data_IF_472191355983
#
_entry.id   IF_472191355983
#
_cell.length_a   1.000
_cell.length_b   1.000
_cell.length_c   1.000
_cell.angle_alpha   90.00
_cell.angle_beta   90.00
_cell.angle_gamma   90.00
#
_symmetry.space_group_name_H-M   'P 1'
#
loop_
_entity.id
_entity.type
_entity.pdbx_description
1 polymer ?
#
# COMPACT_ATOMS: atom_id res chain seq x y z
N UNK A 1 59.87 -28.00 -31.27
CA UNK A 1 59.18 -28.58 -30.28
C UNK A 1 59.19 -28.74 -29.15
N UNK A 2 58.24 -28.40 -28.59
CA UNK A 2 56.70 -28.43 -27.85
C UNK A 2 56.62 -27.89 -26.50
N UNK A 3 56.22 -27.78 -25.68
CA UNK A 3 54.87 -27.03 -25.97
C UNK A 3 54.52 -25.85 -25.18
N UNK A 4 53.26 -24.70 -25.26
CA UNK A 4 52.53 -23.50 -24.14
C UNK A 4 52.25 -24.06 -23.43
N UNK A 5 51.77 -23.82 -22.00
CA UNK A 5 50.98 -24.17 -21.70
C UNK A 5 50.40 -22.42 -20.86
N UNK A 6 49.27 -22.07 -21.68
CA UNK A 6 49.09 -20.82 -21.35
C UNK A 6 47.23 -20.89 -20.06
N UNK A 7 47.71 -20.13 -19.13
CA UNK A 7 47.10 -20.47 -18.28
C UNK A 7 46.24 -19.08 -18.56
N UNK A 8 44.92 -19.67 -18.70
CA UNK A 8 43.59 -18.89 -18.42
C UNK A 8 43.53 -18.11 -17.14
N UNK A 9 43.79 -16.87 -17.01
CA UNK A 9 43.08 -16.18 -16.11
C UNK A 9 41.81 -16.01 -15.79
N UNK A 10 41.23 -17.19 -15.00
CA UNK A 10 39.62 -17.20 -15.11
C UNK A 10 38.92 -15.62 -14.41
N UNK A 11 37.95 -14.87 -14.63
CA UNK A 11 37.61 -13.48 -14.52
C UNK A 11 36.71 -14.24 -13.46
N UNK A 12 36.83 -14.06 -12.20
CA UNK A 12 35.82 -14.52 -11.12
C UNK A 12 34.58 -13.27 -11.49
N UNK A 13 33.62 -12.92 -12.00
CA UNK A 13 33.00 -12.47 -11.75
C UNK A 13 32.00 -12.88 -10.92
N UNK A 14 32.31 -12.26 -9.65
CA UNK A 14 31.45 -12.28 -8.61
C UNK A 14 30.28 -11.61 -8.84
N UNK A 15 29.12 -12.37 -9.19
CA UNK A 15 27.49 -12.21 -9.55
C UNK A 15 27.40 -11.87 -7.80
N UNK A 16 27.26 -10.55 -7.41
CA UNK A 16 26.97 -9.64 -6.19
C UNK A 16 25.31 -9.80 -6.21
N UNK A 17 24.41 -11.07 -5.33
CA UNK A 17 23.51 -11.19 -5.63
C UNK A 17 22.85 -10.50 -4.32
N UNK A 18 22.34 -9.26 -5.16
CA UNK A 18 21.46 -8.21 -3.82
C UNK A 18 20.51 -9.13 -3.47
N UNK A 19 20.10 -9.43 -2.68
CA UNK A 19 19.03 -9.92 -2.25
C UNK A 19 18.34 -8.65 -1.42
N UNK A 20 17.00 -8.54 -2.25
CA UNK A 20 16.36 -7.10 -2.12
C UNK A 20 16.20 -7.45 -0.25
N UNK A 21 16.93 -6.17 0.24
CA UNK A 21 16.41 -5.67 1.60
C UNK A 21 15.15 -5.11 1.84
N UNK A 22 14.01 -6.21 1.76
CA UNK A 22 12.74 -4.89 2.33
C UNK A 22 13.26 -4.94 4.00
N UNK A 23 12.73 -3.04 3.90
CA UNK A 23 12.78 -2.64 5.33
C UNK A 23 11.56 -2.40 5.75
N UNK A 24 11.32 -2.77 6.42
CA UNK A 24 9.78 -2.87 7.53
C UNK A 24 10.01 -1.82 8.81
N UNK A 25 9.25 -0.49 8.73
CA UNK A 25 9.34 0.40 9.57
C UNK A 25 8.11 0.05 10.71
N UNK A 26 7.81 -0.57 11.77
CA UNK A 26 6.18 -0.79 13.01
C UNK A 26 6.61 0.64 13.18
N UNK A 27 5.54 1.35 12.80
CA UNK A 27 5.16 2.43 13.51
C UNK A 27 4.42 2.34 14.78
N UNK A 28 5.32 1.73 16.49
CA UNK A 28 4.32 1.34 16.63
C UNK A 28 2.71 2.28 17.48
N UNK A 29 2.98 3.71 17.05
CA UNK A 29 1.65 4.75 17.56
C UNK A 29 0.73 4.67 16.26
N UNK A 30 0.80 3.74 16.05
CA UNK A 30 -0.14 3.54 14.06
C UNK A 30 -0.13 2.61 13.75
N UNK A 31 -1.70 2.54 13.11
CA UNK A 31 -2.35 1.25 12.50
C UNK A 31 -2.41 1.60 11.19
N UNK A 32 -2.40 0.68 10.51
CA UNK A 32 -2.75 0.79 8.84
C UNK A 32 -3.95 0.18 8.24
N UNK A 33 -4.72 0.49 7.62
CA UNK A 33 -5.87 -0.08 7.35
C UNK A 33 -5.23 0.14 5.43
N UNK A 34 -5.55 -1.13 5.02
CA UNK A 34 -5.07 -1.52 3.54
C UNK A 34 -6.72 -1.73 2.60
N UNK A 35 -7.13 -0.68 1.77
CA UNK A 35 -7.61 -0.96 0.73
C UNK A 35 -7.71 -0.94 -0.57
N UNK A 36 -8.22 -1.94 -1.07
CA UNK A 36 -8.36 -2.47 -2.50
C UNK A 36 -9.57 -1.71 -3.53
N UNK A 37 -9.30 -1.65 -4.86
CA UNK A 37 -10.07 -1.03 -5.69
C UNK A 37 -10.21 -2.14 -6.46
N UNK A 38 -11.10 -2.58 -6.94
CA UNK A 38 -11.32 -3.15 -8.63
C UNK A 38 -10.43 -2.59 -9.86
N UNK A 39 -9.79 -1.46 -10.18
CA UNK A 39 -9.37 -0.99 -11.01
C UNK A 39 -8.48 0.13 -10.52
N UNK A 40 -7.44 0.75 -11.25
CA UNK A 40 -6.71 1.63 -10.88
C UNK A 40 -7.58 2.82 -11.05
N UNK A 41 -7.12 3.73 -9.31
CA UNK A 41 -7.62 5.35 -9.13
C UNK A 41 -6.61 5.66 -9.98
N UNK A 42 -7.45 7.36 -10.28
CA UNK A 42 -6.46 8.55 -10.61
C UNK A 42 -6.13 9.15 -9.14
N UNK A 43 -5.17 10.06 -9.34
CA UNK A 43 -4.52 10.53 -8.09
C UNK A 43 -5.18 11.88 -7.45
N UNK A 44 -6.64 12.28 -8.69
CA UNK A 44 -7.09 13.32 -8.04
C UNK A 44 -7.98 12.52 -6.82
N UNK A 45 -7.70 13.67 -5.56
CA UNK A 45 -8.70 13.32 -4.35
C UNK A 45 -8.30 12.30 -3.96
N UNK A 46 -7.57 10.93 -4.07
CA UNK A 46 -6.64 10.10 -3.51
C UNK A 46 -6.22 10.35 -2.39
N UNK A 47 -5.64 11.18 -2.07
CA UNK A 47 -4.84 11.65 -1.13
C UNK A 47 -5.45 12.43 -0.09
N UNK A 48 -6.84 13.02 -1.06
CA UNK A 48 -7.89 13.30 0.25
C UNK A 48 -8.46 12.82 1.47
N UNK A 49 -7.97 13.31 2.76
CA UNK A 49 -8.54 12.12 3.71
C UNK A 49 -10.29 12.60 4.36
N UNK A 50 -10.78 13.48 3.40
CA UNK A 50 -12.15 14.11 3.45
C UNK A 50 -12.86 12.77 2.85
N UNK A 51 -11.87 12.18 1.48
CA UNK A 51 -13.00 11.37 0.52
C UNK A 51 -12.77 9.72 1.62
N UNK A 52 -12.62 9.34 2.97
CA UNK A 52 -12.44 8.54 3.24
C UNK A 52 -13.48 8.95 4.66
N UNK A 53 -14.16 7.66 4.82
CA UNK A 53 -14.46 7.65 6.54
C UNK A 53 -14.60 6.06 6.81
N UNK A 54 -13.88 6.39 8.18
CA UNK A 54 -13.43 5.00 9.03
C UNK A 54 -14.40 4.77 10.25
N UNK A 55 -15.01 3.57 10.69
CA UNK A 55 -15.88 3.99 11.87
C UNK A 55 -15.60 2.28 12.14
N UNK A 56 -14.94 2.77 13.67
CA UNK A 56 -15.31 1.60 14.65
C UNK A 56 -16.47 0.48 14.92
N UNK A 57 -16.44 -0.55 15.63
CA UNK A 57 -17.61 -1.53 16.06
C UNK A 57 -18.85 -0.80 16.64
N UNK A 58 -18.24 0.53 17.71
CA UNK A 58 -19.08 1.47 18.59
C UNK A 58 -19.39 2.42 17.68
N UNK A 59 -19.81 2.67 16.42
CA UNK A 59 -19.84 4.10 15.71
C UNK A 59 -19.06 5.33 15.99
N UNK A 60 -17.82 4.65 15.86
CA UNK A 60 -16.97 5.60 16.49
C UNK A 60 -16.03 6.35 15.46
N UNK A 61 -15.78 7.42 15.01
CA UNK A 61 -15.22 7.93 13.70
C UNK A 61 -13.78 7.75 14.30
N UNK A 62 -12.97 7.40 13.57
CA UNK A 62 -11.76 6.79 13.51
C UNK A 62 -10.33 7.98 12.48
N UNK A 63 -9.66 8.84 13.43
CA UNK A 63 -8.97 9.92 13.11
C UNK A 63 -8.16 8.99 11.49
N UNK A 64 -8.30 9.66 10.39
CA UNK A 64 -6.81 9.10 9.46
C UNK A 64 -6.05 10.62 9.55
N UNK A 65 -4.92 10.47 9.87
CA UNK A 65 -3.68 11.72 9.74
C UNK A 65 -3.14 11.56 8.23
N UNK A 66 -3.31 10.42 7.73
CA UNK A 66 -2.43 10.14 6.36
C UNK A 66 -2.61 9.29 5.18
N UNK A 67 -3.34 9.22 4.21
CA UNK A 67 -3.27 8.28 2.67
C UNK A 67 -1.97 8.31 2.06
N UNK A 68 -1.52 6.99 2.00
CA UNK A 68 -0.64 6.35 0.88
C UNK A 68 -1.33 5.85 -0.04
N UNK A 69 -0.46 6.19 -1.01
CA UNK A 69 -1.28 4.48 -2.39
C UNK A 69 0.09 3.61 -2.68
N UNK A 70 -0.19 2.70 -3.01
CA UNK A 70 0.62 1.57 -3.47
C UNK A 70 0.86 0.97 -4.91
N UNK A 71 1.85 1.51 -4.91
CA UNK A 71 2.16 1.16 -6.27
C UNK A 71 1.45 0.13 -7.51
N UNK A 72 0.85 0.80 -8.70
CA UNK A 72 -0.08 0.20 -9.20
C UNK A 72 -1.19 1.13 -8.69
N UNK A 73 -1.35 1.69 -8.10
CA UNK A 73 -2.75 2.35 -7.92
C UNK A 73 -4.27 1.69 -7.62
N UNK A 74 -4.41 0.37 -7.30
CA UNK A 74 -5.18 -0.76 -7.07
C UNK A 74 -5.42 -0.74 -5.38
N UNK A 75 -5.22 0.28 -4.66
CA UNK A 75 -4.97 0.02 -3.39
C UNK A 75 -3.99 1.29 -2.64
N UNK A 76 -4.99 1.80 -1.53
CA UNK A 76 -4.51 2.87 -0.59
C UNK A 76 -4.15 1.94 0.88
N UNK A 77 -3.23 2.78 1.75
CA UNK A 77 -2.86 2.68 3.10
C UNK A 77 -3.76 3.90 3.79
N UNK A 78 -4.62 4.37 4.53
CA UNK A 78 -5.18 4.42 5.74
C UNK A 78 -4.40 4.33 6.50
N UNK A 79 -4.03 5.57 7.70
CA UNK A 79 -2.71 5.83 8.41
C UNK A 79 -4.00 6.13 9.79
N UNK A 80 -4.04 5.11 10.91
CA UNK A 80 -5.01 5.58 11.61
C UNK A 80 -4.46 5.98 12.87
N UNK A 81 -4.32 6.46 14.21
CA UNK A 81 -4.78 6.10 15.74
C UNK A 81 -4.44 4.74 16.22
N UNK A 82 -3.37 4.55 16.92
CA UNK A 82 -3.52 3.13 17.52
C UNK A 82 -4.43 2.38 19.06
N UNK A 83 -5.41 3.04 18.99
CA UNK A 83 -6.32 3.15 19.85
C UNK A 83 -7.53 1.67 19.87
N UNK A 84 -7.57 1.45 18.37
CA UNK A 84 -8.43 0.46 18.21
C UNK A 84 -7.95 -0.84 17.49
N UNK A 85 -7.20 -1.41 18.73
CA UNK A 85 -6.73 -3.22 18.83
C UNK A 85 -7.94 -3.97 18.59
N UNK A 86 -7.97 -4.55 17.61
CA UNK A 86 -9.17 -5.54 17.71
C UNK A 86 -10.20 -5.63 17.43
N UNK A 87 -10.21 -4.05 17.08
CA UNK A 87 -11.69 -3.53 16.39
C UNK A 87 -12.22 -4.02 15.03
N UNK A 88 -13.25 -4.30 14.64
CA UNK A 88 -14.09 -4.02 13.15
C UNK A 88 -14.31 -2.58 12.67
N UNK A 89 -13.20 -2.93 11.86
CA UNK A 89 -13.97 -1.10 11.14
C UNK A 89 -14.47 -1.62 10.04
N UNK A 90 -15.53 -0.40 9.85
CA UNK A 90 -16.30 -0.30 7.80
C UNK A 90 -15.53 1.30 7.85
N UNK A 91 -15.18 0.77 6.48
CA UNK A 91 -15.41 1.79 5.70
C UNK A 91 -15.82 2.16 4.41
N UNK A 92 -16.05 3.70 4.39
CA UNK A 92 -16.11 4.34 3.47
C UNK A 92 -16.07 4.87 2.35
N UNK A 93 -15.77 5.19 1.03
CA UNK A 93 -15.04 5.84 -0.05
C UNK A 93 -15.89 7.09 -0.38
N UNK A 94 -15.29 7.94 -0.62
CA UNK A 94 -16.54 9.29 -1.76
C UNK A 94 -15.43 9.64 -2.60
N UNK A 95 -16.13 10.34 -4.04
CA UNK A 95 -15.46 11.16 -4.26
C UNK A 95 -14.34 10.71 -4.90
N UNK A 96 -13.58 9.48 -5.47
CA UNK A 96 -12.85 9.18 -6.08
C UNK A 96 -13.26 8.88 -7.18
N UNK A 97 -12.16 8.85 -8.46
CA UNK A 97 -12.69 8.18 -9.60
C UNK A 97 -11.29 7.31 -9.92
N UNK A 98 -11.93 6.64 -11.07
CA UNK A 98 -10.55 5.81 -11.98
C UNK A 98 -10.13 6.64 -12.78
N UNK A 99 -8.91 5.94 -13.63
CA UNK A 99 -8.18 6.31 -14.69
C UNK A 99 -9.00 6.54 -15.96
N UNK A 100 -10.28 6.59 -16.19
CA UNK A 100 -11.07 7.19 -16.91
C UNK A 100 -12.11 8.51 -16.73
N UNK A 101 -12.40 9.04 -15.49
CA UNK A 101 -12.77 9.40 -15.08
C UNK A 101 -14.27 9.38 -14.24
N UNK A 102 -14.54 7.88 -14.26
CA UNK A 102 -15.58 7.79 -13.60
C UNK A 102 -15.40 7.58 -12.25
N UNK A 103 -16.84 8.03 -11.26
CA UNK A 103 -17.22 8.32 -9.90
C UNK A 103 -16.83 6.90 -9.66
N UNK A 104 -16.33 6.06 -8.30
CA UNK A 104 -16.76 5.52 -7.54
C UNK A 104 -17.93 5.21 -7.39
N UNK A 105 -18.64 4.09 -7.46
CA UNK A 105 -20.01 3.53 -7.33
C UNK A 105 -20.21 3.44 -6.11
N UNK A 106 -21.31 4.55 -5.47
CA UNK A 106 -21.85 4.57 -4.28
C UNK A 106 -22.57 3.31 -3.32
N UNK A 107 -22.81 2.47 -3.97
CA UNK A 107 -23.67 1.25 -3.65
C UNK A 107 -22.64 0.37 -3.58
N UNK A 108 -21.18 0.43 -3.72
CA UNK A 108 -19.62 -0.71 -3.89
C UNK A 108 -18.52 0.12 -3.30
N UNK A 109 -18.76 1.01 -2.57
CA UNK A 109 -17.47 1.72 -1.92
C UNK A 109 -17.41 1.69 -0.38
N UNK A 110 -17.75 0.48 -0.42
CA UNK A 110 -17.43 0.02 1.47
C UNK A 110 -16.76 -1.18 1.42
N UNK A 111 -16.04 -0.89 2.70
CA UNK A 111 -15.39 -2.63 3.24
C UNK A 111 -15.49 -2.46 4.59
N UNK A 112 -15.33 -4.28 4.97
CA UNK A 112 -14.99 -4.36 6.27
C UNK A 112 -14.16 -5.21 6.57
N UNK A 113 -13.17 -5.06 7.71
CA UNK A 113 -11.66 -5.51 7.89
C UNK A 113 -12.00 -5.63 9.82
N UNK A 114 -11.03 -6.51 9.86
CA UNK A 114 -10.90 -6.48 11.01
C UNK A 114 -8.90 -6.52 11.44
#
# INVERSE_FOLDING_TARGET
MATKVFILILLTLFAFLATPASLAQSDENNSMLLITFSEPMSKDGIFNIDNYEVIANRNEQVRIYKVGMVEGGTAVVLYIENKYEWEVFKIYVSNLKDLAGNLINDERNFAACR
#
